data_IF_702043317442
#
_entry.id   IF_702043317442
#
_cell.length_a   1.000
_cell.length_b   1.000
_cell.length_c   1.000
_cell.angle_alpha   90.00
_cell.angle_beta   90.00
_cell.angle_gamma   90.00
#
_symmetry.space_group_name_H-M   'P 1'
#
loop_
_entity.id
_entity.type
_entity.pdbx_description
1 polymer ?
#
# COMPACT_ATOMS: atom_id res chain seq x y z
N UNK A 1 1.56 5.42 -11.11
CA UNK A 1 0.12 4.49 -10.13
C UNK A 1 -0.81 5.70 -9.28
N UNK A 2 -2.14 5.73 -9.55
CA UNK A 2 -2.53 6.73 -7.97
C UNK A 2 -3.89 6.20 -7.15
N UNK A 3 -4.31 6.35 -6.23
CA UNK A 3 -4.96 5.66 -5.49
C UNK A 3 -5.95 7.16 -4.98
N UNK A 4 -7.38 6.17 -5.14
CA UNK A 4 -8.23 6.96 -5.18
C UNK A 4 -9.44 6.49 -4.04
N UNK A 5 -10.03 7.46 -3.62
CA UNK A 5 -11.35 6.72 -2.23
C UNK A 5 -12.45 7.29 -2.26
N UNK A 6 -13.15 6.49 -2.36
CA UNK A 6 -14.51 6.92 -2.58
C UNK A 6 -15.06 7.97 -1.22
N UNK A 7 -15.48 8.73 -1.52
CA UNK A 7 -16.07 9.66 -0.05
C UNK A 7 -17.77 8.70 0.27
N UNK A 8 -18.31 8.12 -0.27
CA UNK A 8 -18.89 7.64 0.28
C UNK A 8 -19.17 6.18 0.91
N UNK A 9 -18.27 5.31 0.71
CA UNK A 9 -18.26 3.64 0.87
C UNK A 9 -16.80 3.35 1.52
N UNK A 10 -15.78 4.59 1.06
CA UNK A 10 -14.37 4.10 1.70
C UNK A 10 -13.62 3.47 0.59
N UNK A 11 -14.53 2.94 -0.33
CA UNK A 11 -13.73 1.99 -1.19
C UNK A 11 -12.34 2.31 -1.96
N UNK A 12 -10.98 2.05 -2.10
CA UNK A 12 -10.19 2.45 -2.75
C UNK A 12 -10.01 1.79 -3.68
N UNK A 13 -9.53 2.39 -5.17
CA UNK A 13 -9.35 2.09 -6.39
C UNK A 13 -7.93 2.55 -6.76
N UNK A 14 -6.73 1.38 -7.48
CA UNK A 14 -5.76 1.76 -7.59
C UNK A 14 -6.07 1.75 -9.34
N UNK A 15 -5.36 2.98 -9.82
CA UNK A 15 -5.14 2.74 -11.23
C UNK A 15 -4.73 4.46 -11.87
N UNK A 16 -3.96 4.06 -13.00
CA UNK A 16 -3.60 5.17 -13.70
C UNK A 16 -3.97 6.46 -14.30
N UNK A 17 -5.75 6.08 -14.69
CA UNK A 17 -6.40 6.76 -15.33
C UNK A 17 -6.80 8.55 -14.22
N UNK A 18 -6.64 9.34 -14.78
CA UNK A 18 -6.83 10.85 -13.58
C UNK A 18 -7.76 10.67 -13.21
N UNK A 19 -7.72 11.31 -12.31
CA UNK A 19 -9.38 11.66 -11.52
C UNK A 19 -10.47 12.04 -11.79
N UNK A 20 -10.37 12.48 -12.85
CA UNK A 20 -11.82 13.59 -13.93
C UNK A 20 -12.69 12.13 -14.10
N UNK A 21 -11.53 11.39 -14.81
CA UNK A 21 -12.74 9.98 -15.01
C UNK A 21 -13.03 9.05 -14.17
N UNK A 22 -13.05 9.41 -13.16
CA UNK A 22 -13.52 8.09 -12.13
C UNK A 22 -14.71 8.56 -11.04
N UNK A 23 -15.33 10.06 -11.82
CA UNK A 23 -16.64 10.69 -10.86
C UNK A 23 -16.36 11.33 -9.84
N UNK A 24 -17.15 12.03 -9.40
CA UNK A 24 -17.67 13.18 -8.55
C UNK A 24 -17.23 12.43 -7.11
N UNK A 25 -17.73 11.57 -6.67
CA UNK A 25 -17.41 10.65 -5.22
C UNK A 25 -15.63 9.95 -5.23
N UNK A 26 -14.60 10.54 -5.61
CA UNK A 26 -13.83 9.79 -5.72
C UNK A 26 -12.43 10.98 -4.95
N UNK A 27 -11.85 10.72 -4.25
CA UNK A 27 -10.76 11.88 -3.79
C UNK A 27 -9.21 11.17 -3.91
N UNK A 28 -7.95 11.79 -4.37
CA UNK A 28 -7.14 11.27 -4.22
C UNK A 28 -6.04 11.02 -3.12
N UNK A 29 -5.56 9.88 -2.87
CA UNK A 29 -4.54 9.75 -1.81
C UNK A 29 -3.11 10.38 -2.33
N UNK A 30 -2.80 11.14 -1.91
CA UNK A 30 -1.33 11.28 -1.97
C UNK A 30 -0.33 10.80 -0.56
N UNK A 31 0.10 10.00 -1.01
CA UNK A 31 1.15 9.32 0.02
C UNK A 31 1.93 10.31 0.89
N UNK A 32 2.11 9.43 2.19
CA UNK A 32 3.95 10.40 3.06
C UNK A 32 2.99 11.77 3.52
N UNK A 33 1.37 12.23 3.09
CA UNK A 33 0.95 13.56 3.85
C UNK A 33 0.44 13.33 5.04
N UNK A 34 0.11 12.31 5.55
CA UNK A 34 -0.82 11.87 7.43
C UNK A 34 0.51 12.33 7.75
N UNK A 35 -0.06 12.95 9.40
CA UNK A 35 0.84 13.63 10.06
C UNK A 35 0.82 12.58 10.98
N UNK A 36 1.54 11.29 11.01
CA UNK A 36 2.04 9.97 11.84
C UNK A 36 3.46 9.54 11.88
N UNK A 37 3.73 8.49 12.59
CA UNK A 37 5.09 8.05 13.00
C UNK A 37 5.52 7.40 11.71
N UNK A 38 6.82 7.82 10.71
CA UNK A 38 7.20 7.47 9.62
C UNK A 38 7.65 5.89 10.01
N UNK A 39 8.39 5.37 11.15
CA UNK A 39 8.63 3.98 11.30
C UNK A 39 7.66 3.00 11.43
N UNK A 40 6.80 3.59 11.31
CA UNK A 40 5.48 2.50 12.02
C UNK A 40 4.53 2.68 10.10
N UNK A 41 5.12 3.45 9.50
CA UNK A 41 3.86 3.77 8.27
C UNK A 41 5.06 3.07 6.62
N UNK A 42 6.17 3.80 7.01
CA UNK A 42 7.09 3.60 5.49
C UNK A 42 6.91 2.34 5.45
N UNK A 43 6.62 1.81 4.14
CA UNK A 43 7.18 0.51 3.83
C UNK A 43 8.25 -0.08 4.20
N UNK A 44 8.84 -1.37 4.50
CA UNK A 44 10.32 -1.97 4.45
C UNK A 44 10.50 -2.95 3.42
N UNK A 45 10.99 -2.83 2.34
CA UNK A 45 11.38 -3.41 0.85
C UNK A 45 12.45 -4.38 1.16
N UNK A 46 12.69 -5.77 0.78
CA UNK A 46 13.53 -6.57 0.94
C UNK A 46 13.05 -7.23 -0.12
N UNK A 47 14.39 -7.53 -0.93
CA UNK A 47 14.18 -8.17 -2.31
C UNK A 47 15.17 -9.68 -2.27
N UNK A 48 14.82 -10.80 -2.93
CA UNK A 48 15.70 -11.77 -2.88
C UNK A 48 15.48 -12.87 -3.85
N UNK A 49 16.23 -12.22 -5.39
CA UNK A 49 15.91 -12.90 -6.10
C UNK A 49 14.73 -12.29 -6.65
N UNK A 50 13.60 -13.71 -6.98
CA UNK A 50 12.20 -13.42 -7.24
C UNK A 50 11.28 -13.19 -6.52
N UNK A 51 11.92 -13.36 -5.15
CA UNK A 51 10.70 -13.05 -3.71
C UNK A 51 10.85 -11.80 -3.38
N UNK A 52 10.11 -10.58 -2.49
CA UNK A 52 9.96 -9.64 -2.26
C UNK A 52 9.00 -9.71 -0.96
N UNK A 53 9.39 -9.15 -0.14
CA UNK A 53 8.81 -9.27 1.67
C UNK A 53 8.52 -7.93 1.53
N UNK A 54 7.86 -7.36 1.89
CA UNK A 54 6.93 -6.09 2.13
C UNK A 54 6.53 -5.90 4.14
N UNK A 55 7.09 -5.03 4.69
CA UNK A 55 7.06 -4.84 6.04
C UNK A 55 6.20 -3.34 6.14
N UNK A 56 5.61 -3.74 7.12
CA UNK A 56 5.00 -2.15 7.53
C UNK A 56 5.05 -1.71 9.02
N UNK A 57 6.16 -0.97 9.20
CA UNK A 57 7.40 -1.01 8.78
C UNK A 57 8.45 -1.20 9.48
N UNK A 58 9.88 -0.26 9.91
CA UNK A 58 10.49 -0.29 10.95
C UNK A 58 10.67 -0.83 12.05
N UNK A 59 9.51 -0.26 12.57
CA UNK A 59 9.30 -0.55 13.86
C UNK A 59 7.33 -1.29 13.24
N UNK A 60 7.03 -2.35 13.93
CA UNK A 60 5.82 -3.20 13.32
C UNK A 60 4.52 -2.34 13.68
N UNK A 61 3.85 -1.96 12.32
CA UNK A 61 2.74 -1.33 13.03
C UNK A 61 1.76 -2.33 13.70
N UNK A 62 0.86 -1.38 14.63
CA UNK A 62 -0.52 -2.16 15.15
C UNK A 62 -1.76 -3.00 14.20
N UNK A 63 -2.01 -4.21 14.60
CA UNK A 63 -2.64 -4.85 13.43
C UNK A 63 -3.84 -5.36 14.68
N UNK A 64 -4.53 -3.95 14.77
CA UNK A 64 -6.12 -4.40 16.09
C UNK A 64 -7.44 -3.45 14.93
N UNK A 65 -8.11 -4.39 15.15
CA UNK A 65 -9.50 -4.13 14.37
C UNK A 65 -9.76 -2.73 14.71
N UNK A 66 -9.58 -1.53 15.23
CA UNK A 66 -9.86 -0.43 14.83
C UNK A 66 -8.41 0.12 14.29
N UNK A 67 -7.59 -0.20 14.18
CA UNK A 67 -6.41 0.14 14.03
C UNK A 67 -5.35 -0.87 13.26
N UNK A 68 -5.42 -0.75 12.14
CA UNK A 68 -4.36 -1.91 11.21
C UNK A 68 -4.09 -1.52 9.85
N UNK A 69 -3.14 -2.34 9.19
CA UNK A 69 -2.89 -1.92 7.84
C UNK A 69 -3.79 -2.69 7.19
N UNK A 70 -4.83 -2.26 5.72
CA UNK A 70 -5.74 -2.92 5.18
C UNK A 70 -5.35 -3.38 4.61
N UNK A 71 -4.10 -3.06 3.33
CA UNK A 71 -3.79 -3.70 2.39
C UNK A 71 -2.32 -3.26 1.90
N UNK A 72 -1.74 -4.39 1.14
CA UNK A 72 -0.20 -3.80 0.61
C UNK A 72 0.10 -3.66 -0.61
N UNK A 73 0.55 -3.36 -1.19
CA UNK A 73 0.19 -3.06 -3.19
C UNK A 73 2.28 -2.99 -3.29
N UNK A 74 2.45 -4.02 -4.09
CA UNK A 74 3.93 -3.94 -4.82
C UNK A 74 3.81 -3.14 -6.43
N UNK A 75 4.08 -2.11 -6.34
CA UNK A 75 4.48 -2.02 -7.49
C UNK A 75 5.66 -2.64 -8.51
N UNK A 76 5.47 -3.35 -9.87
CA UNK A 76 6.11 -3.53 -10.06
C UNK A 76 6.69 -3.17 -11.85
N UNK A 77 7.34 -3.30 -12.42
CA UNK A 77 7.61 -2.72 -14.08
C UNK A 77 6.48 -3.65 -14.85
N UNK A 78 5.76 -4.72 -14.37
CA UNK A 78 4.91 -5.13 -14.91
C UNK A 78 3.22 -5.33 -14.96
N UNK A 79 3.04 -3.98 -13.67
CA UNK A 79 1.87 -3.54 -13.29
C UNK A 79 2.28 -3.49 -11.97
N UNK A 80 1.01 -4.43 -11.22
CA UNK A 80 1.30 -4.43 -9.53
C UNK A 80 0.22 -5.46 -9.00
N UNK A 81 1.08 -5.95 -7.73
CA UNK A 81 -0.25 -7.01 -6.90
C UNK A 81 -0.49 -6.55 -5.92
N UNK A 82 -1.71 -6.86 -4.97
CA UNK A 82 -2.44 -6.24 -3.83
C UNK A 82 -2.08 -7.77 -2.89
N UNK A 83 -2.07 -7.46 -1.70
CA UNK A 83 -2.45 -8.27 -0.72
C UNK A 83 -3.24 -7.48 0.55
N UNK A 84 -4.68 -7.86 0.40
CA UNK A 84 -5.39 -7.53 1.30
C UNK A 84 -5.00 -8.28 2.89
N UNK A 85 -4.93 -7.33 4.09
CA UNK A 85 -4.64 -7.76 5.58
C UNK A 85 -5.86 -7.91 6.26
N UNK A 86 -5.85 -8.63 7.17
CA UNK A 86 -6.96 -8.64 8.32
C UNK A 86 -6.61 -7.99 9.59
N UNK A 87 -7.22 -7.71 10.43
CA UNK A 87 -6.32 -7.66 12.41
C UNK A 87 -6.10 -8.79 12.61
N UNK A 88 -5.01 -8.54 13.36
CA UNK A 88 -4.75 -10.15 13.71
C UNK A 88 -3.08 -10.42 13.12
N UNK A 89 -3.70 -10.53 11.88
CA UNK A 89 -2.00 -10.59 10.83
C UNK A 89 -1.06 -9.86 11.25
N UNK A 90 0.32 -10.96 10.61
CA UNK A 90 1.29 -9.55 10.77
C UNK A 90 0.92 -8.43 9.84
N UNK A 91 1.69 -7.16 10.25
CA UNK A 91 1.38 -6.13 9.09
C UNK A 91 2.96 -6.57 7.96
N UNK A 92 2.90 -7.27 6.86
CA UNK A 92 3.79 -7.89 6.13
C UNK A 92 3.02 -8.42 5.11
N UNK A 93 3.82 -8.62 3.53
CA UNK A 93 3.04 -9.23 2.64
C UNK A 93 4.09 -10.07 1.55
N UNK A 94 4.32 -11.20 1.34
CA UNK A 94 5.41 -11.74 0.32
C UNK A 94 4.64 -12.02 -1.05
N UNK A 95 5.31 -11.17 -1.99
CA UNK A 95 5.02 -11.40 -3.63
C UNK A 95 6.31 -11.99 -4.31
N UNK A 96 5.46 -12.56 -5.74
CA UNK A 96 6.29 -13.44 -6.00
C UNK A 96 6.70 -12.33 -7.10
N UNK A 97 8.02 -12.38 -7.73
CA UNK A 97 8.22 -11.89 -9.34
C UNK A 97 7.77 -12.64 -10.42
N UNK A 98 7.69 -12.34 -11.88
CA UNK A 98 8.12 -12.88 -12.72
C UNK A 98 9.22 -12.48 -13.44
N UNK A 99 9.73 -13.81 -13.98
CA UNK A 99 11.05 -13.35 -14.78
C UNK A 99 11.58 -12.04 -15.45
N UNK A 100 12.48 -11.31 -15.20
CA UNK A 100 12.29 -9.87 -15.72
C UNK A 100 11.79 -8.78 -15.14
N UNK A 101 10.43 -9.18 -14.36
CA UNK A 101 9.78 -8.00 -13.44
C UNK A 101 10.78 -7.47 -12.36
N UNK A 102 10.47 -6.57 -12.15
CA UNK A 102 11.48 -5.56 -10.69
C UNK A 102 10.31 -5.22 -10.11
N UNK A 103 11.11 -4.85 -9.25
CA UNK A 103 9.86 -3.97 -8.33
C UNK A 103 10.47 -2.86 -8.22
N UNK A 104 9.32 -1.65 -8.30
CA UNK A 104 9.37 -0.20 -7.84
C UNK A 104 8.99 0.19 -7.24
N UNK A 105 7.93 0.06 -6.42
CA UNK A 105 7.73 0.89 -4.94
C UNK A 105 6.83 -0.10 -4.25
N UNK A 106 6.22 0.21 -3.21
CA UNK A 106 5.49 -0.74 -2.23
C UNK A 106 4.72 0.75 -1.75
N UNK A 107 2.96 0.16 -1.62
CA UNK A 107 2.38 0.78 -0.68
C UNK A 107 1.68 0.16 0.27
N UNK A 108 1.43 0.53 1.23
CA UNK A 108 0.26 0.85 2.34
C UNK A 108 -1.20 1.40 2.40
N UNK A 109 -1.94 0.82 3.28
CA UNK A 109 -2.81 2.04 3.75
C UNK A 109 -3.31 1.13 5.63
N UNK A 110 -3.29 2.23 5.92
CA UNK A 110 -3.53 2.54 7.47
C UNK A 110 -4.77 2.92 7.46
N UNK A 111 -6.12 1.86 8.01
CA UNK A 111 -7.48 2.58 8.17
C UNK A 111 -7.14 4.03 9.05
N UNK A 112 -6.25 4.42 9.69
CA UNK A 112 -6.47 5.56 10.53
C UNK A 112 -5.31 6.71 9.79
N UNK A 113 -4.82 6.66 9.30
CA UNK A 113 -3.12 6.99 9.21
C UNK A 113 -3.05 7.30 7.58
N UNK A 114 -3.86 6.83 6.96
CA UNK A 114 -3.63 6.83 5.18
C UNK A 114 -2.71 5.98 4.65
N UNK A 115 -2.38 6.59 3.52
CA UNK A 115 -1.59 6.01 2.29
C UNK A 115 -0.21 6.17 2.86
N UNK A 116 1.06 5.37 2.04
CA UNK A 116 2.39 5.26 2.59
C UNK A 116 3.26 4.36 1.70
N UNK A 117 4.19 4.88 1.17
CA UNK A 117 5.36 4.61 0.28
C UNK A 117 6.49 4.45 0.49
N UNK A 118 7.03 3.85 -0.40
CA UNK A 118 8.41 3.81 -0.42
C UNK A 118 8.78 3.25 -1.29
N UNK A 119 9.98 3.43 -1.95
CA UNK A 119 10.68 3.10 -3.74
C UNK A 119 11.58 1.69 -3.28
N UNK A 120 11.57 0.73 -4.11
CA UNK A 120 12.46 -0.06 -3.76
C UNK A 120 13.99 0.43 -3.82
#
# INVERSE_FOLDING_TARGET
MNFYQCKECGQITVTDAPLEKLGEHKVELIPNTTDAAGEKHVPVIQVEGSKVTVCVGVVEHPMLEAHYITFIVLETSQGYQKKNLKPGEKPMAVFALAEGEKAVAAYEFCNLHGLWTADA
#
